data_IF_750644410662
#
_entry.id   IF_750644410662
#
_cell.length_a   1.000
_cell.length_b   1.000
_cell.length_c   1.000
_cell.angle_alpha   90.00
_cell.angle_beta   90.00
_cell.angle_gamma   90.00
#
_symmetry.space_group_name_H-M   'P 1'
#
loop_
_entity.id
_entity.type
_entity.pdbx_description
1 polymer ?
#
# COMPACT_ATOMS: atom_id res chain seq x y z
N UNK A 1 -75.90 12.61 -25.11
CA UNK A 1 -75.38 12.08 -23.84
C UNK A 1 -76.52 12.78 -23.22
N UNK A 2 -77.36 11.56 -22.62
CA UNK A 2 -78.76 12.15 -21.77
C UNK A 2 -77.82 12.74 -20.53
N UNK A 3 -78.46 13.81 -19.89
CA UNK A 3 -78.32 14.81 -19.31
C UNK A 3 -79.29 14.38 -17.92
N UNK A 4 -78.55 13.78 -16.85
CA UNK A 4 -79.12 12.87 -15.69
C UNK A 4 -78.67 14.26 -14.23
N UNK A 5 -79.38 14.67 -13.83
CA UNK A 5 -79.80 15.24 -13.26
C UNK A 5 -78.96 15.18 -11.29
N UNK A 6 -79.16 13.61 -11.49
CA UNK A 6 -78.26 13.41 -10.03
C UNK A 6 -76.79 12.87 -10.35
N UNK A 7 -76.25 12.50 -11.18
CA UNK A 7 -75.16 12.20 -11.73
C UNK A 7 -74.25 13.06 -12.83
N UNK A 8 -73.43 13.89 -12.35
CA UNK A 8 -72.57 15.09 -13.48
C UNK A 8 -71.33 14.63 -13.90
N UNK A 9 -71.39 13.78 -14.78
CA UNK A 9 -70.40 12.78 -15.57
C UNK A 9 -69.51 14.04 -16.13
N UNK A 10 -70.10 15.14 -16.50
CA UNK A 10 -68.79 15.96 -16.62
C UNK A 10 -67.84 16.41 -15.89
N UNK A 11 -68.51 16.50 -14.67
CA UNK A 11 -67.90 16.95 -13.39
C UNK A 11 -66.41 15.45 -12.84
N UNK A 12 -67.26 14.58 -12.82
CA UNK A 12 -66.23 13.40 -11.99
C UNK A 12 -65.47 13.26 -13.28
N UNK A 13 -65.51 13.28 -14.68
CA UNK A 13 -64.28 12.93 -15.74
C UNK A 13 -63.15 14.52 -15.11
N UNK A 14 -63.82 15.77 -15.13
CA UNK A 14 -62.75 16.59 -14.98
C UNK A 14 -62.08 16.88 -13.56
N UNK A 15 -62.95 16.02 -12.22
CA UNK A 15 -62.16 15.75 -11.32
C UNK A 15 -61.18 14.65 -11.48
N UNK A 16 -61.16 13.47 -12.25
CA UNK A 16 -60.46 12.42 -12.35
C UNK A 16 -59.14 13.11 -13.24
N UNK A 17 -59.22 14.01 -14.34
CA UNK A 17 -58.66 14.66 -14.88
C UNK A 17 -57.43 15.64 -14.23
N UNK A 18 -58.17 16.31 -12.83
CA UNK A 18 -57.36 16.99 -11.91
C UNK A 18 -56.20 15.96 -10.98
N UNK A 19 -57.30 14.79 -11.04
CA UNK A 19 -56.57 14.45 -9.88
C UNK A 19 -54.95 13.60 -10.68
N UNK A 20 -55.28 13.47 -11.81
CA UNK A 20 -54.21 12.74 -12.89
C UNK A 20 -52.87 13.42 -12.83
N UNK A 21 -53.63 14.90 -13.00
CA UNK A 21 -52.91 16.04 -13.63
C UNK A 21 -51.97 16.18 -11.93
N UNK A 22 -52.86 16.33 -11.09
CA UNK A 22 -52.05 16.75 -9.80
C UNK A 22 -50.80 15.49 -9.44
N UNK A 23 -50.85 14.37 -9.94
CA UNK A 23 -50.15 13.56 -9.80
C UNK A 23 -49.22 13.68 -10.27
N UNK A 24 -48.94 14.15 -11.79
CA UNK A 24 -48.11 14.43 -12.63
C UNK A 24 -47.06 15.32 -12.52
N UNK A 25 -47.63 16.70 -11.74
CA UNK A 25 -47.14 17.95 -11.21
C UNK A 25 -46.34 17.60 -9.66
N UNK A 26 -47.00 16.11 -8.86
CA UNK A 26 -46.21 15.99 -7.90
C UNK A 26 -44.55 14.78 -8.78
N UNK A 27 -45.24 14.74 -9.90
CA UNK A 27 -43.63 14.01 -10.25
C UNK A 27 -42.61 15.07 -11.02
N UNK A 28 -43.30 15.41 -11.12
CA UNK A 28 -42.25 16.50 -11.94
C UNK A 28 -41.81 17.81 -10.98
N UNK A 29 -42.41 17.82 -9.68
CA UNK A 29 -41.79 18.85 -8.43
C UNK A 29 -40.71 17.71 -8.05
N UNK A 30 -41.24 16.39 -7.70
CA UNK A 30 -39.92 15.75 -7.03
C UNK A 30 -38.93 15.78 -7.71
N UNK A 31 -38.66 15.17 -9.46
CA UNK A 31 -37.75 15.07 -10.05
C UNK A 31 -36.75 16.36 -10.14
N UNK A 32 -37.61 17.38 -9.87
CA UNK A 32 -36.72 18.97 -9.96
C UNK A 32 -36.54 19.03 -9.28
N UNK A 33 -36.68 18.98 -7.76
CA UNK A 33 -36.20 18.75 -6.13
C UNK A 33 -34.92 17.91 -6.29
N UNK A 34 -35.26 16.72 -6.99
CA UNK A 34 -34.02 15.08 -6.47
C UNK A 34 -33.12 15.67 -7.92
N UNK A 35 -33.24 16.40 -8.62
CA UNK A 35 -32.57 16.17 -10.10
C UNK A 35 -32.21 14.53 -10.64
N UNK A 36 -33.06 13.95 -10.05
CA UNK A 36 -33.51 12.62 -10.77
C UNK A 36 -34.48 12.33 -11.41
N UNK A 37 -34.34 12.05 -12.70
CA UNK A 37 -35.37 11.04 -13.39
C UNK A 37 -36.31 9.33 -12.72
N UNK A 38 -34.91 8.84 -12.71
CA UNK A 38 -35.48 7.76 -11.62
C UNK A 38 -35.05 8.02 -10.30
N UNK A 39 -36.66 7.98 -9.07
CA UNK A 39 -36.06 8.47 -7.86
C UNK A 39 -36.47 7.02 -6.76
N UNK A 40 -37.04 6.52 -7.97
CA UNK A 40 -37.73 4.92 -6.69
C UNK A 40 -38.03 3.66 -7.76
N UNK A 41 -38.05 2.71 -7.06
CA UNK A 41 -38.28 1.47 -7.93
C UNK A 41 -39.04 1.46 -8.78
N UNK A 42 -40.44 2.26 -8.50
CA UNK A 42 -42.02 2.62 -9.29
C UNK A 42 -41.39 3.22 -10.25
N UNK A 43 -40.58 4.20 -10.91
CA UNK A 43 -40.33 4.75 -11.84
C UNK A 43 -39.67 3.88 -12.69
N UNK A 44 -38.46 3.27 -12.58
CA UNK A 44 -38.35 2.43 -13.30
C UNK A 44 -37.46 1.72 -12.35
N UNK A 45 -37.57 -0.13 -12.13
CA UNK A 45 -37.30 -0.35 -11.50
C UNK A 45 -35.85 -1.31 -12.33
N UNK A 46 -35.74 -1.66 -13.14
CA UNK A 46 -34.36 -1.79 -14.60
C UNK A 46 -33.48 -0.85 -14.43
N UNK A 47 -33.95 0.39 -14.83
CA UNK A 47 -33.04 1.48 -14.46
C UNK A 47 -32.21 1.96 -13.30
N UNK A 48 -32.71 1.58 -12.23
CA UNK A 48 -32.49 1.81 -10.82
C UNK A 48 -31.32 0.75 -10.41
N UNK A 49 -32.15 -0.66 -10.97
CA UNK A 49 -31.13 -1.76 -10.46
C UNK A 49 -29.62 -1.68 -11.59
N UNK A 50 -29.71 -0.82 -12.77
CA UNK A 50 -28.66 -0.60 -13.04
C UNK A 50 -27.76 0.55 -12.73
N UNK A 51 -28.48 1.44 -12.27
CA UNK A 51 -28.11 3.28 -11.81
C UNK A 51 -27.06 2.30 -10.55
N UNK A 52 -27.98 1.51 -9.45
CA UNK A 52 -27.20 0.75 -7.91
C UNK A 52 -25.90 0.31 -8.56
N UNK A 53 -25.96 -0.58 -9.60
CA UNK A 53 -24.91 -1.12 -10.04
C UNK A 53 -23.44 -0.54 -10.38
N UNK A 54 -23.51 0.80 -11.22
CA UNK A 54 -23.27 1.82 -11.63
C UNK A 54 -22.94 2.49 -10.38
N UNK A 55 -23.37 3.06 -9.38
CA UNK A 55 -22.94 3.34 -7.82
C UNK A 55 -21.99 2.45 -7.39
N UNK A 56 -22.27 1.46 -7.34
CA UNK A 56 -21.24 0.11 -6.69
C UNK A 56 -19.76 0.41 -7.31
N UNK A 57 -19.57 0.06 -8.70
CA UNK A 57 -18.93 0.05 -9.46
C UNK A 57 -17.89 1.36 -9.20
N UNK A 58 -18.39 2.46 -9.23
CA UNK A 58 -17.83 3.96 -9.14
C UNK A 58 -17.14 4.04 -7.65
N UNK A 59 -18.07 3.31 -6.61
CA UNK A 59 -17.17 3.81 -5.23
C UNK A 59 -16.21 2.56 -5.08
N UNK A 60 -16.50 1.53 -5.87
CA UNK A 60 -15.19 0.67 -5.86
C UNK A 60 -14.09 1.03 -6.14
N UNK A 61 -13.84 1.60 -7.52
CA UNK A 61 -13.17 2.10 -8.57
C UNK A 61 -12.48 2.92 -8.45
N UNK A 62 -13.32 4.03 -7.40
CA UNK A 62 -12.48 5.47 -6.48
C UNK A 62 -11.55 4.55 -5.85
N UNK A 63 -12.18 3.87 -4.42
CA UNK A 63 -11.82 3.42 -3.53
C UNK A 63 -10.55 2.30 -4.23
N UNK A 64 -10.31 1.95 -5.36
CA UNK A 64 -9.32 1.49 -6.04
C UNK A 64 -8.34 2.45 -6.74
N UNK A 65 -8.92 3.51 -7.11
CA UNK A 65 -7.89 4.42 -7.27
C UNK A 65 -7.09 4.85 -5.90
N UNK A 66 -7.45 4.94 -4.78
CA UNK A 66 -7.09 5.52 -3.62
C UNK A 66 -5.96 4.53 -2.96
N UNK A 67 -6.47 3.08 -3.19
CA UNK A 67 -5.30 1.84 -2.90
C UNK A 67 -4.35 2.01 -3.78
N UNK A 68 -3.97 2.02 -5.44
CA UNK A 68 -3.15 2.49 -5.83
C UNK A 68 -2.32 3.20 -5.59
N UNK A 69 -2.76 4.63 -4.98
CA UNK A 69 -2.14 5.93 -4.38
C UNK A 69 -0.94 5.35 -3.13
N UNK A 70 -1.97 4.25 -2.35
CA UNK A 70 -1.61 3.85 -1.78
C UNK A 70 -0.02 3.28 -1.21
N UNK A 71 -0.02 2.26 -2.76
CA UNK A 71 1.13 1.32 -3.16
C UNK A 71 1.96 2.21 -4.04
N UNK A 72 1.54 3.71 -5.06
CA UNK A 72 2.69 4.15 -5.26
C UNK A 72 3.36 5.06 -3.93
N UNK A 73 2.79 5.30 -2.82
CA UNK A 73 3.55 5.77 -1.96
C UNK A 73 4.08 4.76 -1.05
N UNK A 74 4.11 3.65 -0.61
CA UNK A 74 4.83 2.44 -0.46
C UNK A 74 6.09 2.45 -1.21
N UNK A 75 5.99 2.28 -2.63
CA UNK A 75 6.78 2.20 -3.89
C UNK A 75 8.23 3.48 -3.38
N UNK A 76 6.92 4.18 -3.16
CA UNK A 76 8.22 5.40 -3.21
C UNK A 76 9.02 5.30 -1.95
N UNK A 77 8.40 5.38 -0.81
CA UNK A 77 8.81 5.30 0.47
C UNK A 77 10.66 4.35 0.48
N UNK A 78 9.75 2.77 -0.12
CA UNK A 78 10.96 1.54 -0.26
C UNK A 78 12.25 2.29 -1.14
N UNK A 79 12.16 2.93 -2.24
CA UNK A 79 12.94 3.25 -3.04
C UNK A 79 13.78 4.63 -2.34
N UNK A 80 13.29 5.39 -1.18
CA UNK A 80 13.80 6.74 -0.39
C UNK A 80 14.84 5.81 0.29
N UNK A 81 14.49 4.75 0.56
CA UNK A 81 14.99 3.44 1.81
C UNK A 81 16.25 3.07 0.89
N UNK A 82 15.66 2.67 -0.23
CA UNK A 82 17.50 1.78 -1.10
C UNK A 82 18.03 3.13 -1.59
N UNK A 83 17.55 4.08 -1.78
CA UNK A 83 18.89 5.19 -2.25
C UNK A 83 19.55 5.64 -1.57
N UNK A 84 19.23 5.90 -0.09
CA UNK A 84 20.77 5.87 0.99
C UNK A 84 21.17 4.86 0.96
N UNK A 85 20.67 2.82 0.76
CA UNK A 85 21.13 1.50 1.00
C UNK A 85 22.21 2.16 -0.20
N UNK A 86 22.11 2.36 -1.13
CA UNK A 86 22.86 2.32 -2.20
C UNK A 86 23.59 3.45 -2.14
N UNK A 87 23.68 5.08 -1.64
CA UNK A 87 24.95 5.84 -1.31
C UNK A 87 25.67 4.79 -0.17
N UNK A 88 25.23 4.37 0.81
CA UNK A 88 25.83 3.53 1.93
C UNK A 88 26.81 2.20 1.22
N UNK A 89 26.45 1.85 0.23
CA UNK A 89 26.94 0.61 -0.70
C UNK A 89 28.32 1.77 -1.86
N UNK A 90 28.14 2.90 -2.08
CA UNK A 90 28.82 3.60 -2.89
C UNK A 90 30.24 3.89 -2.51
N UNK A 91 30.01 4.93 -0.35
CA UNK A 91 30.96 4.95 0.21
C UNK A 91 31.91 3.58 0.63
N UNK A 92 31.24 2.69 0.79
CA UNK A 92 31.99 1.46 1.05
C UNK A 92 32.58 1.04 0.06
N UNK A 93 32.24 1.39 -1.43
CA UNK A 93 33.54 0.97 -2.42
C UNK A 93 34.37 2.24 -2.18
N UNK A 94 34.77 3.20 -1.96
CA UNK A 94 34.71 3.99 -1.99
C UNK A 94 36.23 3.83 -1.41
N UNK A 95 36.13 3.42 0.05
CA UNK A 95 36.59 3.39 1.00
C UNK A 95 36.87 2.09 0.49
N UNK A 96 36.98 0.84 -0.12
CA UNK A 96 37.34 -0.26 -0.21
C UNK A 96 39.01 0.08 -1.55
N UNK A 97 38.50 0.55 -2.27
CA UNK A 97 39.35 1.10 -3.06
C UNK A 97 40.77 2.08 -2.36
N UNK A 98 39.96 3.06 -0.84
CA UNK A 98 41.13 3.52 -0.51
C UNK A 98 42.24 2.37 0.11
N UNK A 99 41.45 1.26 0.59
CA UNK A 99 42.29 0.55 1.15
C UNK A 99 42.86 -0.45 0.56
N UNK A 100 42.37 -0.61 -0.80
CA UNK A 100 43.45 -1.37 -1.95
C UNK A 100 44.64 -0.79 -2.14
N UNK A 101 45.34 0.40 -2.07
CA UNK A 101 46.73 1.39 -2.22
C UNK A 101 47.22 0.63 -0.92
N UNK A 102 48.56 0.32 -1.25
CA UNK A 102 49.61 -0.50 -1.04
C UNK A 102 50.42 0.91 0.52
N UNK A 103 49.57 1.98 0.07
CA UNK A 103 50.17 3.08 0.93
C UNK A 103 49.83 3.23 2.37
N UNK A 104 48.49 2.51 2.66
CA UNK A 104 48.33 2.47 4.24
C UNK A 104 48.71 1.96 5.36
N UNK A 105 48.94 2.48 6.08
CA UNK A 105 49.81 1.49 7.28
C UNK A 105 48.16 0.59 7.88
N UNK A 106 48.71 0.03 9.07
CA UNK A 106 47.73 -1.27 9.78
C UNK A 106 46.65 -0.45 10.35
N UNK A 107 46.76 0.66 11.14
CA UNK A 107 46.21 1.41 11.42
C UNK A 107 45.06 2.47 10.85
N UNK A 108 45.81 2.43 9.58
CA UNK A 108 44.66 3.34 8.52
C UNK A 108 43.54 2.51 7.80
N UNK A 109 44.00 1.11 7.64
CA UNK A 109 43.52 -0.27 7.33
C UNK A 109 42.09 -0.66 8.31
N UNK A 110 42.33 -0.13 9.82
CA UNK A 110 41.46 -0.53 10.80
C UNK A 110 40.58 0.58 10.80
N UNK A 111 41.01 1.93 10.66
CA UNK A 111 40.10 2.84 10.53
C UNK A 111 38.83 2.64 9.63
N UNK A 112 39.61 2.24 8.43
CA UNK A 112 38.88 2.38 6.98
C UNK A 112 37.49 0.98 7.33
N UNK A 113 38.63 -0.16 7.66
CA UNK A 113 37.34 -1.13 8.59
C UNK A 113 36.16 -0.78 9.61
N UNK A 114 36.60 0.16 9.89
CA UNK A 114 35.16 0.93 11.25
C UNK A 114 34.58 1.77 10.57
N UNK A 115 34.69 2.74 9.59
CA UNK A 115 34.19 3.19 9.04
C UNK A 115 33.12 2.44 8.02
N UNK A 116 33.05 1.24 6.98
CA UNK A 116 33.07 0.52 6.26
C UNK A 116 31.79 -0.45 7.46
N UNK A 117 32.00 -1.12 8.53
CA UNK A 117 31.33 -1.70 9.50
C UNK A 117 29.76 -1.09 10.23
N UNK A 118 30.75 0.82 10.39
CA UNK A 118 29.59 1.17 10.38
C UNK A 118 28.53 1.84 9.42
N UNK A 119 28.75 1.70 8.37
CA UNK A 119 27.98 1.72 7.00
C UNK A 119 26.84 0.50 7.01
N UNK A 120 27.51 -0.84 6.81
CA UNK A 120 26.72 -1.94 7.09
C UNK A 120 25.80 -2.12 8.14
N UNK A 121 26.27 -1.67 9.34
CA UNK A 121 25.45 -1.51 10.62
C UNK A 121 24.46 -0.41 9.82
N UNK A 122 24.55 0.59 9.17
CA UNK A 122 23.95 1.49 8.80
C UNK A 122 22.66 1.32 7.65
N UNK A 123 23.12 0.67 6.97
CA UNK A 123 22.40 -0.36 5.60
C UNK A 123 21.29 -1.25 6.62
N UNK A 124 22.02 -1.98 8.42
CA UNK A 124 20.90 -3.06 8.69
C UNK A 124 20.13 -2.79 9.10
N UNK A 125 20.14 -1.39 9.56
CA UNK A 125 19.28 -0.33 10.42
C UNK A 125 18.01 0.05 9.05
N UNK A 126 18.62 1.39 8.39
CA UNK A 126 17.63 1.29 7.36
C UNK A 126 16.57 0.27 6.82
N UNK A 127 17.13 -0.73 6.80
CA UNK A 127 16.28 -2.13 6.17
C UNK A 127 15.69 -2.45 7.36
N UNK A 128 15.80 -2.31 8.79
CA UNK A 128 15.04 -2.93 8.98
C UNK A 128 13.72 -1.39 10.06
N UNK A 129 14.53 -0.81 9.97
CA UNK A 129 13.23 0.48 10.65
C UNK A 129 13.01 0.95 9.55
N UNK A 130 12.86 0.78 7.74
CA UNK A 130 12.13 1.80 7.35
C UNK A 130 10.58 0.63 7.03
N UNK A 131 9.42 1.63 7.36
CA UNK A 131 8.41 0.92 6.95
C UNK A 131 7.06 1.42 6.24
N UNK A 132 6.47 1.27 6.14
CA UNK A 132 4.82 1.87 5.85
C UNK A 132 4.08 1.75 5.84
N UNK A 133 3.09 2.82 7.02
CA UNK A 133 1.97 1.94 7.81
C UNK A 133 2.03 1.08 8.56
N UNK A 134 3.21 1.07 8.84
CA UNK A 134 3.43 -0.48 10.30
C UNK A 134 3.76 -1.52 9.61
N UNK A 135 4.22 -1.91 8.28
CA UNK A 135 4.78 -2.71 7.76
C UNK A 135 6.25 -2.23 7.07
N UNK A 136 6.60 -3.23 7.83
CA UNK A 136 8.13 -2.90 7.28
C UNK A 136 8.53 -3.46 5.52
N UNK A 137 9.03 -2.64 4.65
CA UNK A 137 9.01 -3.02 3.37
C UNK A 137 10.30 -3.28 2.85
N UNK A 138 11.63 -3.53 3.73
CA UNK A 138 12.73 -3.82 3.28
C UNK A 138 13.66 -4.93 3.98
N UNK A 139 12.55 -5.38 5.60
CA UNK A 139 13.06 -5.95 6.66
C UNK A 139 12.56 -8.28 6.02
N UNK A 140 12.06 -8.15 5.15
CA UNK A 140 11.53 -9.68 5.21
C UNK A 140 11.19 -9.79 3.09
N UNK A 141 11.22 -10.92 2.76
CA UNK A 141 10.59 -11.10 1.46
C UNK A 141 9.49 -11.55 1.55
N UNK A 142 8.43 -10.65 1.20
CA UNK A 142 7.14 -10.55 1.01
C UNK A 142 6.86 -10.30 -0.53
N UNK A 143 4.77 -10.46 -0.66
CA UNK A 143 4.60 -9.75 -1.17
C UNK A 143 3.05 -9.29 -1.24
N UNK A 144 3.00 -7.66 -1.45
CA UNK A 144 1.84 -6.92 -1.31
C UNK A 144 0.99 -7.05 -2.37
N UNK A 145 -0.60 -7.08 -2.15
CA UNK A 145 -1.66 -6.86 -3.04
C UNK A 145 -1.89 -5.98 -2.82
N UNK A 146 -1.81 -5.12 -3.69
CA UNK A 146 -3.20 -3.81 -4.19
C UNK A 146 -4.33 -4.15 -4.79
N UNK A 147 -5.16 -3.98 -4.40
CA UNK A 147 -6.86 -4.08 -5.45
C UNK A 147 -6.94 -3.04 -5.62
N UNK A 148 -6.90 -3.15 -6.95
CA UNK A 148 -7.14 -2.10 -7.78
C UNK A 148 -8.07 -2.25 -9.09
N UNK A 149 -9.19 -2.83 -8.44
CA UNK A 149 -10.61 -2.91 -9.44
C UNK A 149 -11.55 -2.85 -8.15
N UNK A 150 -12.69 -3.15 -8.68
CA UNK A 150 -14.08 -3.08 -8.25
C UNK A 150 -14.57 -4.18 -7.98
N UNK A 151 -13.90 -5.37 -8.66
CA UNK A 151 -14.19 -6.75 -8.55
C UNK A 151 -13.21 -7.68 -7.67
N UNK A 152 -13.17 -9.02 -7.19
CA UNK A 152 -12.55 -9.98 -6.96
C UNK A 152 -11.10 -10.07 -7.69
N UNK A 153 -9.97 -10.62 -7.16
CA UNK A 153 -8.87 -10.95 -7.86
C UNK A 153 -8.35 -9.70 -8.88
N UNK A 154 -8.68 -8.90 -8.70
CA UNK A 154 -8.36 -7.16 -9.26
C UNK A 154 -6.88 -6.74 -8.82
N UNK A 155 -5.75 -7.20 -8.52
CA UNK A 155 -4.70 -6.73 -7.45
C UNK A 155 -3.24 -6.29 -8.44
N UNK A 156 -2.57 -5.82 -8.18
CA UNK A 156 -1.16 -5.35 -8.42
C UNK A 156 -0.30 -5.63 -7.47
N UNK A 157 0.24 -6.83 -7.43
CA UNK A 157 1.42 -7.39 -6.32
C UNK A 157 2.33 -6.43 -6.45
N UNK A 158 3.19 -5.69 -5.25
CA UNK A 158 4.38 -5.14 -5.03
C UNK A 158 5.06 -6.83 -4.26
N UNK A 159 6.55 -6.78 -4.84
CA UNK A 159 7.57 -7.36 -4.34
C UNK A 159 8.34 -7.06 -3.53
N UNK A 160 8.12 -7.14 -2.22
CA UNK A 160 9.04 -6.96 -1.16
C UNK A 160 9.90 -7.58 -1.22
N UNK A 161 11.58 -7.01 -1.06
CA UNK A 161 12.75 -7.99 -0.71
C UNK A 161 13.68 -7.48 0.35
N UNK A 162 13.75 -8.72 1.24
CA UNK A 162 14.93 -8.36 2.22
C UNK A 162 16.15 -8.18 2.00
N UNK A 163 16.77 -6.56 2.16
CA UNK A 163 17.68 -6.01 1.76
C UNK A 163 18.59 -5.57 3.47
N UNK A 164 19.41 -6.64 3.40
CA UNK A 164 20.24 -6.22 4.49
C UNK A 164 22.24 -6.82 4.44
N UNK A 165 22.86 -6.44 5.27
CA UNK A 165 24.33 -6.80 5.25
C UNK A 165 24.37 -8.52 5.06
N UNK A 166 23.81 -8.95 5.11
CA UNK A 166 23.45 -10.58 5.04
C UNK A 166 22.73 -10.93 3.56
N UNK A 167 21.79 -10.45 2.82
CA UNK A 167 21.36 -10.87 1.32
C UNK A 167 22.00 -10.16 0.63
N UNK A 168 22.56 -8.74 1.06
CA UNK A 168 23.92 -8.50 -0.36
C UNK A 168 25.10 -9.48 0.35
N UNK A 169 25.25 -10.24 0.86
CA UNK A 169 26.90 -10.99 0.91
C UNK A 169 27.60 -10.37 1.42
N UNK A 170 27.56 -9.25 2.47
CA UNK A 170 28.66 -8.53 2.79
C UNK A 170 28.87 -8.49 4.43
N UNK A 171 28.04 -9.52 5.03
CA UNK A 171 28.36 -9.62 5.93
C UNK A 171 30.24 -10.44 6.24
N UNK A 172 30.41 -9.99 7.21
CA UNK A 172 31.84 -9.78 7.32
C UNK A 172 32.99 -9.25 6.64
N UNK A 173 32.08 -8.60 5.72
CA UNK A 173 33.29 -7.93 4.73
C UNK A 173 34.33 -7.13 5.22
N UNK A 174 35.55 -7.83 5.13
CA UNK A 174 36.96 -7.16 5.62
C UNK A 174 37.66 -6.58 4.17
N UNK A 175 38.26 -5.30 4.37
CA UNK A 175 39.56 -5.00 3.33
C UNK A 175 40.81 -5.02 3.87
N UNK A 176 40.87 -5.11 5.09
CA UNK A 176 42.46 -4.78 5.49
C UNK A 176 42.84 -6.13 6.23
N UNK A 177 42.16 -6.97 5.66
CA UNK A 177 42.42 -8.77 6.34
C UNK A 177 42.33 -9.24 7.42
N UNK A 178 41.87 -8.16 8.47
CA UNK A 178 41.35 -8.16 10.39
C UNK A 178 39.85 -8.96 9.93
N UNK A 179 39.51 -9.79 10.89
CA UNK A 179 38.53 -10.19 10.27
C UNK A 179 37.51 -9.45 11.52
N UNK A 180 36.20 -9.38 11.07
CA UNK A 180 35.45 -8.67 12.26
C UNK A 180 34.80 -9.39 13.56
N UNK A 181 35.20 -8.72 14.49
CA UNK A 181 35.39 -9.49 15.96
C UNK A 181 33.91 -9.01 16.75
N UNK A 182 32.81 -9.59 16.90
CA UNK A 182 32.33 -8.88 18.00
C UNK A 182 32.02 -10.08 18.97
N UNK A 183 31.53 -9.55 20.04
CA UNK A 183 31.32 -10.44 21.65
C UNK A 183 30.56 -11.67 21.20
N UNK A 184 31.05 -12.76 21.46
CA UNK A 184 30.56 -14.31 21.17
C UNK A 184 29.24 -14.52 21.81
N UNK A 185 28.06 -14.89 21.41
CA UNK A 185 27.12 -15.34 22.11
C UNK A 185 26.75 -16.70 22.15
N UNK A 186 27.31 -17.14 23.06
CA UNK A 186 27.43 -19.28 23.50
C UNK A 186 25.94 -19.75 23.86
N UNK A 187 25.23 -20.70 23.11
CA UNK A 187 23.74 -21.20 23.44
C UNK A 187 24.65 -22.45 24.18
N UNK A 188 23.83 -23.03 25.45
CA UNK A 188 23.75 -24.29 25.77
C UNK A 188 23.28 -25.48 24.58
N UNK A 189 23.25 -26.58 24.63
CA UNK A 189 22.10 -27.67 24.37
C UNK A 189 20.97 -27.39 24.54
N UNK A 190 20.30 -27.14 25.22
CA UNK A 190 18.79 -26.78 26.20
C UNK A 190 18.54 -25.53 25.30
N UNK A 191 19.20 -24.63 24.34
CA UNK A 191 18.84 -23.25 23.98
C UNK A 191 18.94 -22.17 24.89
N UNK A 192 19.34 -22.01 26.16
CA UNK A 192 19.59 -21.04 27.02
C UNK A 192 21.25 -20.52 26.40
N UNK A 193 21.39 -18.94 26.62
CA UNK A 193 22.57 -18.46 26.48
C UNK A 193 23.29 -18.68 27.50
N UNK A 194 25.29 -18.86 27.25
CA UNK A 194 25.88 -19.30 28.15
C UNK A 194 26.28 -17.67 28.79
N UNK A 195 26.46 -17.49 30.06
CA UNK A 195 26.87 -16.06 30.33
C UNK A 195 28.31 -16.12 29.99
N UNK A 196 28.46 -14.34 30.08
CA UNK A 196 30.68 -14.41 29.83
C UNK A 196 31.28 -15.01 31.39
N UNK A 197 30.64 -14.88 31.82
CA UNK A 197 31.20 -15.74 33.08
C UNK A 197 31.72 -17.01 33.29
N UNK A 198 30.85 -17.47 32.35
CA UNK A 198 30.82 -19.16 32.34
C UNK A 198 32.00 -19.52 31.23
N UNK A 199 32.14 -18.75 30.35
CA UNK A 199 33.18 -19.17 29.67
C UNK A 199 34.76 -18.68 29.83
N UNK A 200 35.63 -19.81 29.92
CA UNK A 200 36.55 -20.05 30.78
C UNK A 200 37.45 -21.15 29.86
N UNK A 201 38.93 -20.33 30.41
CA UNK A 201 40.09 -21.41 29.86
C UNK A 201 40.42 -22.40 30.24
N UNK A 202 41.14 -23.73 30.03
CA UNK A 202 41.48 -24.88 30.35
C UNK A 202 42.29 -24.38 32.07
N UNK A 203 42.70 -23.48 32.29
CA UNK A 203 43.07 -22.65 33.49
C UNK A 203 41.72 -22.43 34.20
N UNK A 204 40.56 -22.43 33.82
CA UNK A 204 39.18 -21.81 34.89
C UNK A 204 39.41 -20.66 34.94
N UNK A 205 40.24 -19.90 34.05
CA UNK A 205 40.24 -18.09 34.16
C UNK A 205 39.32 -17.85 33.01
N UNK A 206 38.41 -16.90 33.25
CA UNK A 206 37.17 -16.18 32.36
C UNK A 206 38.41 -15.26 31.18
N UNK A 207 37.66 -15.81 29.81
CA UNK A 207 38.18 -14.91 28.62
C UNK A 207 37.27 -14.73 27.84
N UNK A 208 37.50 -13.36 27.33
CA UNK A 208 36.72 -12.44 26.86
C UNK A 208 36.77 -13.19 24.98
N UNK A 209 35.26 -14.19 24.90
CA UNK A 209 35.33 -15.08 24.04
C UNK A 209 34.56 -13.72 22.99
N UNK A 210 35.49 -13.95 21.41
CA UNK A 210 35.02 -12.97 20.30
C UNK A 210 34.44 -14.26 19.28
N UNK A 211 33.27 -13.50 18.41
CA UNK A 211 33.42 -14.41 17.45
C UNK A 211 33.54 -13.22 16.13
N UNK A 212 34.24 -14.76 15.20
CA UNK A 212 34.33 -14.05 13.86
C UNK A 212 33.86 -14.71 12.53
N UNK A 213 33.17 -14.13 11.42
CA UNK A 213 32.56 -15.14 10.81
C UNK A 213 34.23 -15.06 9.81
N UNK A 214 34.47 -16.32 9.46
CA UNK A 214 35.64 -16.89 8.43
C UNK A 214 34.85 -16.75 7.07
N UNK A 215 35.35 -15.70 6.23
CA UNK A 215 35.08 -15.65 4.99
C UNK A 215 35.28 -16.52 3.68
N UNK A 216 36.20 -17.58 4.06
CA UNK A 216 36.72 -18.52 3.19
C UNK A 216 35.59 -19.85 3.38
N UNK A 217 35.33 -19.90 4.57
CA UNK A 217 34.47 -21.30 4.85
C UNK A 217 32.91 -20.81 5.38
N UNK A 218 32.66 -19.00 5.52
CA UNK A 218 31.42 -19.06 5.90
C UNK A 218 30.64 -19.75 7.43
N UNK A 219 31.61 -19.67 8.05
CA UNK A 219 31.58 -20.34 9.47
C UNK A 219 31.80 -19.10 10.33
N UNK A 220 31.23 -19.50 12.03
CA UNK A 220 31.50 -18.58 12.52
C UNK A 220 32.61 -19.12 13.41
N UNK A 221 33.80 -18.48 13.66
CA UNK A 221 34.87 -18.89 14.19
C UNK A 221 34.93 -18.41 15.61
N UNK A 222 35.90 -18.89 16.30
CA UNK A 222 36.06 -18.29 17.86
C UNK A 222 37.18 -17.26 18.18
N UNK A 223 37.68 -16.40 18.49
CA UNK A 223 39.33 -15.69 18.88
C UNK A 223 38.82 -15.04 19.86
N UNK A 224 39.91 -15.56 20.60
CA UNK A 224 40.38 -14.56 22.03
C UNK A 224 41.81 -13.68 21.98
N UNK A 225 41.39 -12.42 22.54
CA UNK A 225 42.46 -11.66 22.92
C UNK A 225 43.79 -12.20 23.75
N UNK A 226 44.86 -12.68 23.12
CA UNK A 226 46.37 -12.76 24.29
C UNK A 226 46.52 -11.59 25.12
N UNK A 227 46.21 -11.38 25.85
CA UNK A 227 46.59 -10.07 26.51
C UNK A 227 47.92 -9.97 26.73
N UNK A 228 49.23 -10.75 26.31
CA UNK A 228 50.59 -10.24 26.51
C UNK A 228 50.67 -9.65 25.09
N UNK A 229 50.39 -10.11 24.15
CA UNK A 229 50.80 -9.34 23.29
C UNK A 229 49.70 -8.48 21.93
N UNK A 230 48.31 -8.58 22.09
CA UNK A 230 47.04 -7.89 21.85
C UNK A 230 46.66 -8.17 20.68
N UNK A 231 47.23 -9.93 20.47
CA UNK A 231 46.91 -10.50 18.81
C UNK A 231 45.46 -11.21 19.27
N UNK A 232 45.19 -11.49 18.01
CA UNK A 232 43.57 -11.93 18.28
C UNK A 232 43.43 -13.61 18.24
N UNK A 233 44.13 -14.92 18.98
CA UNK A 233 44.25 -16.16 19.06
C UNK A 233 42.95 -16.77 18.60
N UNK A 234 43.34 -17.92 17.34
CA UNK A 234 42.16 -18.50 16.91
C UNK A 234 42.03 -19.36 18.38
N UNK A 235 40.19 -20.15 19.20
CA UNK A 235 39.87 -20.43 20.07
C UNK A 235 39.08 -21.65 19.60
N UNK A 236 39.17 -22.58 20.02
CA UNK A 236 37.95 -23.16 19.80
C UNK A 236 36.94 -23.60 21.18
N UNK A 237 35.86 -24.04 21.13
CA UNK A 237 34.81 -23.91 22.17
C UNK A 237 33.81 -25.40 22.05
N UNK A 238 34.59 -25.50 23.60
CA UNK A 238 34.14 -26.91 24.03
C UNK A 238 32.53 -26.60 24.80
N UNK A 239 31.11 -26.87 24.12
CA UNK A 239 29.99 -26.39 25.55
C UNK A 239 30.33 -27.56 25.99
N UNK A 240 29.78 -27.60 27.26
CA UNK A 240 29.33 -29.02 28.63
C UNK A 240 28.30 -28.33 29.03
N UNK A 241 26.98 -29.14 29.34
CA UNK A 241 26.00 -28.45 29.59
C UNK A 241 25.87 -26.74 30.05
N UNK A 242 26.00 -25.81 31.17
CA UNK A 242 25.81 -24.48 30.55
C UNK A 242 27.28 -23.70 30.60
N UNK A 243 28.18 -24.54 30.63
CA UNK A 243 29.77 -24.10 30.82
C UNK A 243 30.34 -23.83 29.27
N UNK A 244 31.22 -23.31 29.11
CA UNK A 244 31.69 -23.19 27.89
C UNK A 244 33.60 -23.56 27.83
N UNK A 245 33.98 -24.50 28.16
CA UNK A 245 35.40 -24.62 27.62
C UNK A 245 36.16 -24.18 26.34
N UNK A 246 37.04 -23.34 26.63
CA UNK A 246 37.98 -22.20 25.86
C UNK A 246 38.96 -23.07 25.40
N UNK A 247 39.83 -23.56 24.68
CA UNK A 247 40.88 -23.74 24.36
C UNK A 247 41.34 -22.76 23.32
N UNK A 248 42.23 -21.82 23.98
CA UNK A 248 43.43 -21.46 22.89
C UNK A 248 44.24 -21.99 21.94
N UNK A 249 43.99 -21.43 20.57
CA UNK A 249 45.32 -22.38 19.70
C UNK A 249 46.37 -21.81 19.84
N UNK A 250 47.26 -22.32 19.09
CA UNK A 250 48.84 -21.28 18.69
C UNK A 250 48.73 -20.33 17.59
N UNK A 251 47.85 -20.43 16.64
CA UNK A 251 47.37 -19.64 15.33
C UNK A 251 46.65 -18.62 15.40
N UNK A 252 47.56 -17.56 15.32
CA UNK A 252 46.88 -15.75 14.96
C UNK A 252 46.00 -16.04 13.84
N UNK A 253 44.66 -15.16 14.24
CA UNK A 253 43.93 -15.23 13.11
C UNK A 253 44.68 -14.06 12.48
N UNK A 254 44.48 -14.65 11.15
CA UNK A 254 44.97 -14.14 10.07
C UNK A 254 43.81 -13.61 9.55
N UNK A 255 43.08 -12.82 9.80
CA UNK A 255 41.77 -11.93 9.28
C UNK A 255 41.66 -12.41 7.62
N UNK A 256 41.27 -13.17 7.09
CA UNK A 256 41.33 -12.97 5.58
C UNK A 256 40.68 -11.91 5.27
N UNK A 257 40.85 -11.01 4.37
CA UNK A 257 40.57 -10.01 3.29
C UNK A 257 39.37 -10.91 2.54
N UNK A 258 38.57 -10.15 2.51
CA UNK A 258 37.09 -10.44 1.31
C UNK A 258 38.06 -10.63 -0.16
N UNK A 259 37.57 -11.69 -0.74
CA UNK A 259 38.28 -12.25 -1.90
C UNK A 259 37.22 -11.49 -2.91
N UNK A 260 38.11 -10.46 -3.44
CA UNK A 260 37.08 -9.59 -4.67
C UNK A 260 36.22 -8.94 -4.08
N UNK A 261 36.57 -7.99 -3.06
CA UNK A 261 35.96 -7.22 -2.31
C UNK A 261 35.11 -6.37 -3.22
N UNK A 262 35.59 -5.61 -4.31
CA UNK A 262 35.07 -4.89 -5.43
C UNK A 262 33.90 -5.24 -6.13
N UNK A 263 33.67 -6.57 -6.37
CA UNK A 263 33.17 -7.24 -7.23
C UNK A 263 32.06 -7.63 -6.50
N UNK A 264 32.51 -8.17 -5.29
CA UNK A 264 31.06 -8.60 -3.91
C UNK A 264 30.37 -7.12 -3.79
N UNK A 265 31.19 -6.09 -4.14
CA UNK A 265 30.15 -4.26 -3.78
C UNK A 265 29.32 -4.26 -5.26
N UNK A 266 30.05 -4.56 -6.04
CA UNK A 266 29.42 -4.33 -7.41
C UNK A 266 27.73 -5.24 -7.55
N UNK A 267 28.06 -6.63 -7.04
CA UNK A 267 27.32 -7.87 -6.84
C UNK A 267 26.21 -6.81 -6.32
N UNK A 268 26.40 -6.37 -5.19
CA UNK A 268 25.44 -5.95 -3.84
C UNK A 268 24.65 -4.54 -4.69
N UNK A 269 25.30 -3.94 -5.03
CA UNK A 269 25.14 -2.65 -6.07
C UNK A 269 23.65 -2.73 -6.87
N UNK A 270 24.57 -3.37 -7.65
CA UNK A 270 23.78 -4.24 -9.01
C UNK A 270 21.74 -4.98 -8.33
N UNK A 271 22.28 -5.74 -7.21
CA UNK A 271 20.68 -6.27 -6.55
C UNK A 271 19.92 -5.17 -6.20
N UNK A 272 20.43 -4.26 -5.76
CA UNK A 272 19.86 -2.84 -5.42
C UNK A 272 19.33 -2.13 -6.11
N UNK A 273 19.71 -1.85 -7.30
CA UNK A 273 19.57 -0.91 -8.69
C UNK A 273 18.23 -1.83 -9.15
N UNK A 274 18.58 -3.08 -8.83
CA UNK A 274 17.33 -3.82 -10.28
C UNK A 274 16.22 -4.06 -8.52
N UNK A 275 16.12 -3.95 -7.49
CA UNK A 275 14.91 -4.07 -6.95
C UNK A 275 13.97 -2.13 -6.90
N UNK A 276 15.42 -1.55 -7.04
CA UNK A 276 14.95 0.08 -7.65
C UNK A 276 14.56 0.04 -8.94
N UNK A 277 14.43 -0.79 -9.80
CA UNK A 277 14.20 -0.55 -11.06
C UNK A 277 13.10 -1.50 -11.17
N UNK A 278 12.69 -2.46 -10.38
CA UNK A 278 11.43 -3.34 -10.10
C UNK A 278 9.95 -2.12 -9.63
N UNK A 279 10.68 -1.55 -8.41
CA UNK A 279 9.68 -0.65 -7.82
C UNK A 279 9.32 0.58 -8.80
N UNK A 280 10.26 0.90 -9.31
CA UNK A 280 9.59 2.10 -10.81
C UNK A 280 9.16 1.66 -11.47
N UNK A 281 9.05 0.20 -11.99
CA UNK A 281 8.17 -0.43 -13.29
C UNK A 281 6.57 -0.57 -12.18
N UNK A 282 6.42 -1.16 -11.10
CA UNK A 282 5.74 -0.99 -10.52
C UNK A 282 4.43 0.20 -10.16
N UNK A 283 5.35 0.91 -9.87
CA UNK A 283 4.47 2.38 -9.99
C UNK A 283 4.16 2.91 -11.09
N UNK A 284 5.22 2.54 -12.27
CA UNK A 284 4.25 3.57 -13.67
C UNK A 284 3.00 2.49 -13.98
N UNK A 285 2.96 1.04 -13.51
CA UNK A 285 2.08 -0.01 -13.39
C UNK A 285 1.02 0.67 -12.71
N UNK A 286 1.06 0.97 -11.39
CA UNK A 286 -0.06 1.89 -10.74
C UNK A 286 -0.83 2.99 -11.19
N UNK A 287 0.15 4.15 -11.24
CA UNK A 287 0.12 4.96 -12.18
C UNK A 287 -1.13 4.99 -13.87
N UNK A 288 -0.24 4.08 -14.16
CA UNK A 288 -1.87 3.30 -15.50
C UNK A 288 -2.57 2.88 -15.41
N UNK A 289 -2.59 2.12 -14.05
CA UNK A 289 -4.19 2.07 -13.23
C UNK A 289 -5.18 2.97 -12.82
N UNK A 290 -4.39 3.99 -12.07
CA UNK A 290 -5.16 5.17 -11.81
C UNK A 290 -5.64 6.33 -12.64
N UNK A 291 -4.62 5.65 -13.69
CA UNK A 291 -5.81 6.70 -14.93
C UNK A 291 -6.58 6.03 -15.59
N UNK A 292 -6.42 4.79 -15.84
CA UNK A 292 -7.49 3.92 -16.37
C UNK A 292 -8.72 3.89 -15.76
N UNK A 293 -8.84 3.96 -13.96
CA UNK A 293 -9.68 3.90 -13.15
C UNK A 293 -10.68 5.06 -13.30
N UNK A 294 -9.72 5.98 -12.75
CA UNK A 294 -10.28 7.60 -13.20
C UNK A 294 -11.15 8.01 -14.58
N UNK A 295 -10.57 7.32 -15.54
CA UNK A 295 -11.25 7.04 -17.27
C UNK A 295 -12.93 6.71 -16.62
N UNK A 296 -12.37 5.39 -16.42
CA UNK A 296 -13.65 4.66 -16.28
C UNK A 296 -14.44 4.90 -15.44
N UNK A 297 -13.94 5.43 -14.30
CA UNK A 297 -15.26 6.32 -13.21
C UNK A 297 -15.60 7.07 -14.26
N UNK A 298 -15.24 8.10 -14.71
CA UNK A 298 -16.19 9.24 -15.22
C UNK A 298 -16.81 8.98 -16.48
N UNK A 299 -16.68 7.70 -17.36
CA UNK A 299 -17.53 7.09 -18.38
C UNK A 299 -18.90 6.19 -17.66
N UNK A 300 -18.39 5.64 -16.47
CA UNK A 300 -19.32 4.91 -15.55
C UNK A 300 -20.47 6.12 -15.20
N UNK A 301 -19.75 7.29 -14.70
CA UNK A 301 -20.71 8.44 -14.12
C UNK A 301 -21.81 8.93 -15.18
N UNK A 302 -20.98 9.24 -16.58
CA UNK A 302 -21.82 9.83 -17.52
C UNK A 302 -22.94 8.61 -17.94
N UNK A 303 -23.16 7.52 -17.90
CA UNK A 303 -24.03 6.40 -18.25
C UNK A 303 -24.49 6.35 -17.34
N UNK A 304 -24.37 6.70 -15.76
CA UNK A 304 -25.16 6.80 -14.86
C UNK A 304 -26.27 7.68 -15.04
N UNK A 305 -25.56 8.55 -15.50
CA UNK A 305 -26.19 10.32 -15.62
C UNK A 305 -27.37 10.01 -16.85
N UNK A 306 -26.99 9.38 -17.52
CA UNK A 306 -28.25 9.00 -18.35
C UNK A 306 -29.32 8.25 -18.33
N UNK A 307 -28.96 7.42 -17.57
CA UNK A 307 -29.95 6.65 -16.78
C UNK A 307 -31.10 7.63 -15.74
N UNK A 308 -30.41 7.86 -15.03
CA UNK A 308 -30.55 8.34 -13.45
C UNK A 308 -31.39 10.14 -13.85
N UNK A 309 -30.48 10.74 -14.48
CA UNK A 309 -30.50 12.24 -14.21
C UNK A 309 -31.93 12.83 -14.83
N UNK A 310 -32.52 13.61 -14.42
CA UNK A 310 -33.70 14.46 -15.11
C UNK A 310 -33.03 15.47 -15.99
N UNK A 311 -33.45 15.57 -17.20
CA UNK A 311 -33.26 17.14 -17.91
C UNK A 311 -33.99 18.04 -17.78
N UNK A 312 -33.39 19.10 -16.69
CA UNK A 312 -34.20 20.17 -16.08
C UNK A 312 -35.04 20.98 -16.57
N UNK A 313 -34.51 21.31 -18.36
CA UNK A 313 -35.82 22.00 -19.24
C UNK A 313 -36.85 21.30 -19.69
N UNK A 314 -36.93 19.97 -19.83
CA UNK A 314 -37.85 19.09 -20.08
C UNK A 314 -39.29 18.95 -19.04
N UNK A 315 -38.28 18.56 -17.21
CA UNK A 315 -38.99 18.96 -16.36
C UNK A 315 -40.26 20.31 -15.90
N UNK A 316 -38.97 21.24 -16.57
CA UNK A 316 -39.71 22.84 -15.87
C UNK A 316 -41.10 23.09 -16.92
N UNK A 317 -40.50 21.80 -17.93
CA UNK A 317 -41.88 22.48 -18.90
C UNK A 317 -43.03 22.00 -18.64
N UNK A 318 -42.66 20.44 -17.87
CA UNK A 318 -43.79 19.64 -17.75
C UNK A 318 -44.31 20.05 -16.37
N UNK A 319 -43.77 20.70 -15.34
CA UNK A 319 -44.11 21.06 -14.66
C UNK A 319 -44.87 22.47 -14.77
N UNK A 320 -44.41 23.46 -15.32
CA UNK A 320 -45.29 24.35 -16.67
C UNK A 320 -46.80 24.03 -16.84
N UNK A 321 -46.27 23.41 -17.56
CA UNK A 321 -47.80 22.78 -18.51
C UNK A 321 -48.60 22.02 -17.77
N UNK A 322 -48.21 21.21 -16.28
CA UNK A 322 -49.35 20.81 -15.19
C UNK A 322 -49.97 21.66 -14.19
N UNK A 323 -49.06 22.70 -13.96
CA UNK A 323 -49.63 24.07 -13.33
C UNK A 323 -50.74 25.02 -14.13
N UNK A 324 -50.71 25.21 -15.16
CA UNK A 324 -51.79 25.89 -16.38
C UNK A 324 -52.93 25.08 -16.19
N UNK A 325 -52.71 23.66 -16.44
CA UNK A 325 -53.78 22.49 -17.12
C UNK A 325 -54.46 22.43 -15.48
N UNK A 326 -54.32 22.44 -14.03
CA UNK A 326 -54.64 22.28 -12.78
C UNK A 326 -55.38 23.63 -12.56
N UNK A 327 -54.78 24.84 -13.39
CA UNK A 327 -55.79 26.25 -13.05
C UNK A 327 -56.78 26.22 -14.26
N UNK A 328 -56.90 25.86 -15.45
CA UNK A 328 -57.72 25.80 -16.25
C UNK A 328 -58.85 24.50 -16.15
N UNK A 329 -58.36 23.33 -14.94
CA UNK A 329 -59.40 22.27 -14.62
C UNK A 329 -60.03 22.61 -13.89
N UNK A 330 -59.39 23.64 -13.00
CA UNK A 330 -60.21 24.17 -11.87
C UNK A 330 -61.05 24.97 -12.23
N UNK A 331 -61.07 25.53 -13.02
CA UNK A 331 -62.03 26.58 -13.90
C UNK A 331 -62.99 25.91 -14.60
N UNK A 332 -62.63 25.04 -15.32
CA UNK A 332 -63.92 23.74 -15.77
C UNK A 332 -64.61 23.17 -15.13
N UNK A 333 -64.12 23.28 -13.70
CA UNK A 333 -64.84 21.87 -12.65
C UNK A 333 -65.70 22.83 -12.20
N UNK A 334 -65.61 24.32 -12.14
CA UNK A 334 -66.74 25.03 -11.73
C UNK A 334 -67.86 25.22 -12.39
N UNK A 335 -67.23 25.33 -13.79
CA UNK A 335 -68.27 25.60 -14.85
C UNK A 335 -69.13 24.13 -15.37
N UNK A 336 -68.45 23.18 -14.57
CA UNK A 336 -69.22 21.79 -14.70
C UNK A 336 -69.98 21.71 -13.97
N UNK A 337 -70.05 22.58 -12.52
CA UNK A 337 -70.97 22.47 -11.33
C UNK A 337 -72.11 23.32 -11.46
N UNK A 338 -72.19 24.44 -12.36
CA UNK A 338 -73.14 24.90 -12.95
C UNK A 338 -74.06 24.54 -13.53
N UNK A 339 -73.34 23.71 -14.11
CA UNK A 339 -74.56 23.14 -15.59
C UNK A 339 -75.91 22.57 -15.02
N UNK A 340 -75.89 21.96 -14.10
CA UNK A 340 -76.77 20.93 -13.41
C UNK A 340 -77.85 22.00 -12.64
N UNK A 341 -77.23 23.60 -11.99
CA UNK A 341 -78.25 24.68 -11.58
C UNK A 341 -78.81 25.08 -12.88
N UNK A 342 -78.32 25.76 -13.90
CA UNK A 342 -78.94 26.14 -15.14
C UNK A 342 -79.77 25.33 -15.55
N UNK A 343 -80.09 24.07 -15.67
CA UNK A 343 -80.91 22.99 -16.20
C UNK A 343 -81.63 22.72 -15.40
N UNK A 344 -81.99 23.36 -14.07
CA UNK A 344 -82.84 23.20 -12.81
C UNK A 344 -83.63 24.22 -12.78
N UNK A 345 -83.22 25.74 -13.06
CA UNK A 345 -83.69 26.78 -13.12
C UNK A 345 -85.02 26.95 -14.14
N UNK A 346 -84.35 26.23 -15.71
CA UNK A 346 -84.76 26.34 -16.71
C UNK A 346 -86.16 25.00 -16.69
N UNK A 347 -86.01 24.34 -15.94
CA UNK A 347 -87.20 23.77 -15.22
C UNK A 347 -88.57 24.22 -14.15
N UNK A 348 -87.85 25.24 -13.91
CA UNK A 348 -88.50 26.05 -12.71
C UNK A 348 -89.11 27.07 -12.72
N UNK A 349 -89.13 28.08 -14.56
CA UNK A 349 -89.60 28.66 -14.86
C UNK A 349 -90.29 28.43 -15.78
#
# INVERSE_FOLDING_TARGET
MAQVINTNSLSLITQNNINKNQSALSTSIERLSSGLRINSAKDDAAGQAIANRFTSNIKGLTQAARNANDGISLAQTAEGALSEINNNLQRIRELTVQASTGTNSDSDLSSIQDEIKSRLDEIDRVSGQTQFNGVNVLSKNDSMKIQIGANDNQTISIGLQQIDSTTLNLKGFTVSGMADFSAAKLTAADGTAIAAADVKDAGGKQVNLLSYTDTASNSTKYAVVDSATGKYMEATVAITDKAAAVTVGAAEVAGAATADPLKALDAAIAKVDKFRSSLGAVQNRLDSAVTNLNNTTTNLSEAQSRIQDADYATEVSNMSKAQIIQQAGNSVLAKANQVPQQVLSLLQG
#
